data_IF_571494263611
#
_entry.id   IF_571494263611
#
_cell.length_a   1.000
_cell.length_b   1.000
_cell.length_c   1.000
_cell.angle_alpha   90.00
_cell.angle_beta   90.00
_cell.angle_gamma   90.00
#
_symmetry.space_group_name_H-M   'P 1'
#
loop_
_entity.id
_entity.type
_entity.pdbx_description
1 polymer ?
#
# COMPACT_ATOMS: atom_id res chain seq x y z
N UNK A 1 7.28 -12.33 10.49
CA UNK A 1 7.03 -11.67 8.94
C UNK A 1 6.12 -10.21 10.34
N UNK A 2 6.77 -9.52 9.79
CA UNK A 2 6.07 -7.80 10.46
C UNK A 2 5.04 -6.84 9.25
N UNK A 3 5.29 -7.60 8.03
CA UNK A 3 4.09 -6.84 6.98
C UNK A 3 2.98 -6.54 7.55
N UNK A 4 2.07 -7.09 8.07
CA UNK A 4 0.87 -6.63 8.70
C UNK A 4 0.61 -5.73 9.70
N UNK A 5 1.72 -5.71 10.42
CA UNK A 5 1.59 -4.48 11.26
C UNK A 5 1.98 -2.79 10.69
N UNK A 6 2.85 -3.51 9.26
CA UNK A 6 3.00 -1.98 8.64
C UNK A 6 2.06 -1.64 7.79
N UNK A 7 1.25 -2.85 7.61
CA UNK A 7 -0.42 -2.09 6.64
C UNK A 7 -1.01 -1.65 7.76
N UNK A 8 -1.23 -2.18 8.62
CA UNK A 8 -2.36 -1.73 9.76
C UNK A 8 -1.67 -0.42 9.56
N UNK A 9 -0.60 0.20 10.38
CA UNK A 9 -0.45 1.60 10.52
C UNK A 9 -0.74 2.40 9.32
N UNK A 10 -0.39 1.97 7.88
CA UNK A 10 -0.48 2.62 6.62
C UNK A 10 -1.97 2.72 6.47
N UNK A 11 -3.15 1.88 6.77
CA UNK A 11 -4.23 1.75 6.83
C UNK A 11 -4.76 3.33 7.74
N UNK A 12 -4.47 2.88 8.86
CA UNK A 12 -4.40 3.84 10.21
C UNK A 12 -4.52 5.43 9.83
N UNK A 13 -3.09 5.65 9.19
CA UNK A 13 -3.03 7.26 8.67
C UNK A 13 -3.85 7.51 7.53
N UNK A 14 -4.17 6.49 6.65
CA UNK A 14 -5.54 6.67 5.76
C UNK A 14 -6.76 7.49 6.70
N UNK A 15 -7.45 6.33 7.53
CA UNK A 15 -8.56 6.50 8.12
C UNK A 15 -8.22 8.14 9.14
N UNK A 16 -7.29 8.18 10.05
CA UNK A 16 -6.98 9.49 10.41
C UNK A 16 -6.69 10.50 9.62
N UNK A 17 -6.90 10.85 8.13
CA UNK A 17 -6.77 11.78 7.15
C UNK A 17 -7.48 12.08 6.93
N UNK A 18 -8.70 11.06 6.17
CA UNK A 18 -9.73 10.86 5.49
C UNK A 18 -10.83 11.72 6.37
N UNK A 19 -10.62 11.00 8.03
CA UNK A 19 -11.31 11.73 9.00
C UNK A 19 -12.82 10.83 9.05
N UNK A 20 -13.28 9.75 8.47
CA UNK A 20 -14.60 9.00 7.92
C UNK A 20 -14.54 8.21 9.15
N UNK A 21 -13.87 7.83 10.16
CA UNK A 21 -14.06 7.20 11.15
C UNK A 21 -15.10 8.12 12.09
N UNK A 22 -16.02 7.37 12.63
CA UNK A 22 -16.57 7.91 13.66
C UNK A 22 -15.39 7.88 15.52
N UNK A 23 -15.72 8.46 16.42
CA UNK A 23 -14.64 9.09 17.64
C UNK A 23 -14.76 7.48 17.71
N UNK A 24 -15.02 6.69 18.39
CA UNK A 24 -15.29 5.52 18.49
C UNK A 24 -14.01 4.52 18.04
N UNK A 25 -14.10 4.57 16.58
CA UNK A 25 -13.64 3.65 16.17
C UNK A 25 -11.70 4.41 16.06
N UNK A 26 -12.00 5.74 15.91
CA UNK A 26 -11.03 6.47 15.75
C UNK A 26 -9.77 6.36 17.06
N UNK A 27 -10.27 6.11 18.38
CA UNK A 27 -9.82 6.19 19.16
C UNK A 27 -9.44 4.48 19.78
N UNK A 28 -10.63 3.47 19.28
CA UNK A 28 -10.28 2.32 18.84
C UNK A 28 -8.53 1.52 17.95
N UNK A 29 -8.61 2.09 17.02
CA UNK A 29 -7.67 2.17 15.89
C UNK A 29 -6.14 2.58 16.73
N UNK A 30 -6.16 3.96 17.43
CA UNK A 30 -5.05 4.87 17.90
C UNK A 30 -4.65 3.51 19.27
N UNK A 31 -5.58 3.16 19.55
CA UNK A 31 -5.11 1.98 20.61
C UNK A 31 -4.72 0.55 20.23
N UNK A 32 -5.05 0.44 19.11
CA UNK A 32 -4.48 -1.00 18.24
C UNK A 32 -3.16 -0.21 17.80
N UNK A 33 -2.74 0.89 17.26
CA UNK A 33 -1.76 0.97 16.43
C UNK A 33 -0.50 1.53 17.81
N UNK A 34 -0.79 1.46 19.03
CA UNK A 34 -0.12 1.65 20.78
C UNK A 34 -0.14 0.40 20.82
N UNK A 35 -0.45 -0.51 21.01
CA UNK A 35 -0.37 -1.91 20.92
C UNK A 35 0.45 -2.81 20.01
N UNK A 36 0.23 -2.38 18.19
CA UNK A 36 1.39 -2.96 17.64
C UNK A 36 2.53 -2.38 17.54
N UNK A 37 3.28 -0.63 18.02
CA UNK A 37 4.20 -0.24 18.18
C UNK A 37 5.07 -1.06 19.28
N UNK A 38 4.14 -0.49 20.45
CA UNK A 38 4.79 -0.68 21.46
C UNK A 38 4.95 -2.34 22.11
N UNK A 39 4.01 -2.98 22.17
CA UNK A 39 3.98 -4.45 22.57
C UNK A 39 4.60 -5.31 21.59
N UNK A 40 3.89 -5.25 20.46
CA UNK A 40 4.25 -6.20 19.09
C UNK A 40 5.36 -6.15 18.02
N UNK A 41 5.80 -4.81 18.31
CA UNK A 41 7.37 -4.36 17.64
C UNK A 41 8.54 -3.75 18.89
N UNK A 42 8.27 -3.93 20.18
CA UNK A 42 8.74 -3.59 20.78
C UNK A 42 9.34 -2.13 20.81
N UNK A 43 8.46 -1.63 20.83
CA UNK A 43 8.46 0.15 20.55
C UNK A 43 9.40 0.00 19.13
N UNK A 44 9.82 -0.63 18.10
CA UNK A 44 10.89 -0.84 17.27
C UNK A 44 11.51 -1.79 17.36
N UNK A 45 12.46 -1.98 18.27
CA UNK A 45 13.05 -2.96 18.88
C UNK A 45 13.37 -4.34 17.54
N UNK A 46 12.77 -4.96 17.85
CA UNK A 46 12.16 -6.32 16.75
C UNK A 46 12.62 -5.32 15.39
N UNK A 47 11.96 -4.59 14.36
CA UNK A 47 12.44 -4.02 13.19
C UNK A 47 14.04 -3.96 13.39
N UNK A 48 14.65 -3.34 14.58
CA UNK A 48 16.06 -2.68 14.64
C UNK A 48 16.79 -4.30 14.71
N UNK A 49 16.30 -5.22 15.33
CA UNK A 49 17.40 -6.55 15.37
C UNK A 49 17.20 -7.42 13.79
N UNK A 50 16.50 -6.67 13.03
CA UNK A 50 15.57 -7.59 11.99
C UNK A 50 16.58 -7.03 11.06
N UNK A 51 16.66 -5.75 10.99
CA UNK A 51 17.57 -4.91 10.21
C UNK A 51 19.19 -5.04 9.95
N UNK A 52 19.45 -5.39 11.54
CA UNK A 52 20.91 -5.57 11.82
C UNK A 52 21.12 -7.55 11.23
N UNK A 53 20.14 -8.07 11.59
CA UNK A 53 20.47 -9.51 10.49
C UNK A 53 20.40 -9.66 9.42
N UNK A 54 19.46 -8.99 8.87
CA UNK A 54 19.17 -8.73 6.87
C UNK A 54 19.42 -7.57 7.01
N UNK A 55 20.65 -6.83 6.76
CA UNK A 55 20.79 -5.35 6.06
C UNK A 55 20.51 -4.99 4.81
N UNK A 56 20.08 -6.21 4.25
CA UNK A 56 19.29 -5.88 2.45
C UNK A 56 17.38 -5.87 2.99
N UNK A 57 17.68 -6.41 3.71
CA UNK A 57 15.84 -6.79 3.82
C UNK A 57 15.19 -4.95 3.87
N UNK A 58 14.08 -4.88 2.91
CA UNK A 58 13.44 -3.21 2.95
C UNK A 58 12.44 -3.65 4.51
N UNK A 59 11.76 -4.75 4.63
CA UNK A 59 10.92 -4.97 5.54
C UNK A 59 11.12 -3.93 6.84
N UNK A 60 12.06 -3.77 7.48
CA UNK A 60 12.19 -2.86 8.45
C UNK A 60 11.46 -1.12 8.21
N UNK A 61 12.38 -0.87 7.00
CA UNK A 61 11.73 0.13 6.62
C UNK A 61 10.45 0.44 6.13
N UNK A 62 9.78 -0.68 5.44
CA UNK A 62 8.30 -0.51 5.43
C UNK A 62 7.38 -0.54 6.68
N UNK A 63 7.68 -1.02 6.74
CA UNK A 63 6.89 -1.15 8.61
C UNK A 63 7.26 0.05 9.00
N UNK A 64 8.40 0.56 9.36
CA UNK A 64 8.44 1.27 10.06
C UNK A 64 8.06 2.58 9.77
N UNK A 65 8.09 3.02 8.38
CA UNK A 65 7.93 4.62 7.83
C UNK A 65 6.39 5.26 7.88
N UNK A 66 5.22 3.95 8.00
CA UNK A 66 4.03 4.49 8.62
C UNK A 66 3.75 4.83 9.77
N UNK A 67 4.29 3.91 10.96
CA UNK A 67 4.50 4.28 12.34
C UNK A 67 5.27 5.72 12.16
N UNK A 68 5.89 5.89 11.95
CA UNK A 68 6.86 6.98 11.75
C UNK A 68 6.26 8.13 11.41
N UNK A 69 5.50 8.08 10.26
CA UNK A 69 4.30 9.63 9.79
C UNK A 69 3.33 9.93 11.21
N UNK A 70 2.81 8.49 12.09
CA UNK A 70 2.11 8.93 12.68
C UNK A 70 2.82 9.24 14.40
N UNK A 71 4.11 9.49 14.21
CA UNK A 71 4.98 10.31 15.58
C UNK A 71 5.51 9.45 16.34
N UNK A 72 5.51 8.05 15.82
CA UNK A 72 6.26 7.41 16.74
C UNK A 72 7.66 7.42 15.99
N UNK A 73 8.76 6.81 17.01
CA UNK A 73 9.93 7.26 17.18
C UNK A 73 11.20 5.62 17.46
N UNK A 74 12.08 5.53 16.50
CA UNK A 74 13.02 4.59 17.03
C UNK A 74 14.47 5.34 16.49
N UNK A 75 14.89 5.74 16.99
CA UNK A 75 16.53 6.58 16.68
C UNK A 75 17.50 6.28 15.94
N UNK A 76 17.70 4.80 16.66
CA UNK A 76 18.96 3.97 16.51
C UNK A 76 18.20 3.01 15.26
N UNK A 77 16.67 2.48 14.97
CA UNK A 77 16.72 1.94 13.71
C UNK A 77 16.72 3.13 12.30
N UNK A 78 16.60 4.37 12.81
CA UNK A 78 16.58 6.00 11.78
C UNK A 78 17.67 5.35 11.20
N UNK A 79 18.56 5.74 12.17
CA UNK A 79 20.21 5.73 12.05
C UNK A 79 20.86 3.96 11.10
N UNK A 80 20.48 3.24 11.50
CA UNK A 80 20.44 1.89 10.73
C UNK A 80 20.07 1.69 9.34
N UNK A 81 19.30 2.27 9.36
CA UNK A 81 18.13 2.36 8.33
C UNK A 81 18.58 3.34 6.93
N UNK A 82 19.45 4.25 7.77
CA UNK A 82 20.46 5.26 6.90
C UNK A 82 21.67 4.85 6.45
N UNK A 83 22.29 3.98 7.44
CA UNK A 83 23.27 3.78 7.15
C UNK A 83 23.28 2.33 6.04
N UNK A 84 22.38 1.57 5.97
CA UNK A 84 22.01 0.28 5.40
C UNK A 84 21.74 1.13 4.01
N UNK A 85 20.87 2.33 3.46
CA UNK A 85 20.48 2.97 2.54
C UNK A 85 21.83 3.13 1.78
N UNK A 86 23.06 3.60 2.19
CA UNK A 86 23.75 3.91 1.83
C UNK A 86 24.81 2.92 0.60
N UNK A 87 24.38 1.64 0.97
CA UNK A 87 24.98 0.39 0.94
C UNK A 87 24.89 0.68 -1.01
N UNK A 88 25.91 0.40 -1.89
CA UNK A 88 25.24 -0.07 -3.40
C UNK A 88 24.54 -1.09 -3.61
N UNK A 89 24.62 -2.23 -2.35
CA UNK A 89 23.85 -3.84 -2.66
C UNK A 89 23.02 -3.14 -2.33
N UNK A 90 22.20 -2.34 -1.50
CA UNK A 90 21.11 -2.07 -1.16
C UNK A 90 20.56 -1.01 -2.80
N UNK A 91 20.81 -0.39 -3.54
CA UNK A 91 20.66 0.27 -4.73
C UNK A 91 20.51 -1.06 -5.52
N UNK A 92 21.21 -1.55 -6.14
CA UNK A 92 21.31 -2.76 -6.44
C UNK A 92 20.22 -4.36 -6.44
N UNK A 93 19.41 -4.42 -5.28
CA UNK A 93 18.57 -4.71 -4.98
C UNK A 93 17.23 -5.56 -6.11
N UNK A 94 17.85 -6.89 -6.55
CA UNK A 94 16.78 -7.35 -7.48
C UNK A 94 15.68 -7.61 -6.99
N UNK A 95 14.62 -6.64 -7.59
CA UNK A 95 12.89 -6.59 -7.37
C UNK A 95 12.14 -6.72 -8.50
N UNK A 96 10.82 -7.07 -8.17
CA UNK A 96 9.90 -6.63 -9.46
C UNK A 96 9.72 -4.58 -9.39
N UNK A 97 9.93 -4.68 -10.42
CA UNK A 97 9.09 -2.89 -10.75
C UNK A 97 8.24 -2.38 -10.09
N UNK A 98 7.24 -2.67 -10.14
CA UNK A 98 6.19 -1.86 -8.72
C UNK A 98 7.00 -2.06 -7.25
N UNK A 99 7.66 -3.08 -7.28
CA UNK A 99 8.57 -3.13 -5.97
C UNK A 99 9.48 -2.29 -5.89
N UNK A 100 10.18 -2.28 -6.42
CA UNK A 100 11.48 -0.86 -6.81
C UNK A 100 10.88 0.34 -6.42
N UNK A 101 9.61 0.76 -7.38
CA UNK A 101 8.71 1.77 -7.65
C UNK A 101 8.31 1.87 -5.74
N UNK A 102 8.10 1.09 -5.43
CA UNK A 102 7.22 1.21 -3.54
C UNK A 102 8.85 1.77 -2.94
N UNK A 103 9.80 0.99 -2.74
CA UNK A 103 11.15 1.46 -2.35
C UNK A 103 11.33 2.56 -2.87
N UNK A 104 11.46 3.19 -4.01
CA UNK A 104 11.61 4.65 -4.16
C UNK A 104 11.40 5.32 -3.53
N UNK A 105 9.27 5.01 -3.22
CA UNK A 105 8.56 6.06 -2.61
C UNK A 105 8.91 5.93 -1.09
N UNK A 106 8.87 5.14 -0.32
CA UNK A 106 9.20 4.90 0.91
C UNK A 106 10.56 5.53 1.29
N UNK A 107 11.77 5.65 0.58
CA UNK A 107 13.00 6.02 0.71
C UNK A 107 12.51 7.58 1.02
N UNK A 108 11.99 8.09 -0.51
CA UNK A 108 11.39 9.47 -0.17
C UNK A 108 10.85 9.96 1.29
N UNK A 109 9.49 9.30 1.73
CA UNK A 109 9.02 9.21 2.78
C UNK A 109 9.40 9.07 3.80
N UNK A 110 10.63 8.48 3.96
CA UNK A 110 11.26 8.43 5.31
C UNK A 110 12.80 9.99 5.35
N UNK A 111 12.84 9.84 3.92
CA UNK A 111 13.05 11.24 3.84
C UNK A 111 15.01 11.16 3.95
N UNK A 112 15.09 10.17 3.05
CA UNK A 112 16.50 9.96 2.42
C UNK A 112 16.37 10.69 0.52
N UNK A 113 16.94 10.59 -0.37
CA UNK A 113 17.24 10.42 -1.88
C UNK A 113 17.24 9.11 -2.09
N UNK A 114 15.80 8.84 -3.09
CA UNK A 114 15.44 7.57 -3.13
C UNK A 114 17.59 6.86 -3.83
N UNK A 115 17.40 5.45 -3.67
CA UNK A 115 18.37 5.03 -4.61
C UNK A 115 17.74 4.54 -5.84
N UNK A 116 16.75 4.61 -6.62
CA UNK A 116 16.91 4.68 -8.03
C UNK A 116 15.37 5.90 -7.68
N UNK A 117 15.34 6.97 -8.99
CA UNK A 117 14.20 7.95 -8.72
C UNK A 117 12.79 7.60 -9.19
N UNK A 118 12.10 8.04 -8.67
CA UNK A 118 10.78 7.29 -8.58
C UNK A 118 9.99 7.11 -9.83
N UNK A 119 10.61 8.41 -10.79
CA UNK A 119 10.41 8.54 -12.02
C UNK A 119 10.92 7.29 -13.10
N UNK A 120 12.12 6.92 -12.54
CA UNK A 120 13.07 5.73 -13.13
C UNK A 120 12.44 4.31 -13.27
N UNK A 121 11.73 4.26 -11.41
CA UNK A 121 11.23 3.17 -11.39
C UNK A 121 10.07 3.19 -12.07
N UNK A 122 9.24 4.36 -12.69
CA UNK A 122 8.10 4.10 -12.69
C UNK A 122 8.02 3.30 -14.13
N UNK A 123 8.99 3.86 -14.75
CA UNK A 123 9.01 3.96 -16.29
C UNK A 123 9.14 2.01 -16.85
N UNK A 124 9.32 1.66 -15.57
CA UNK A 124 9.58 0.10 -15.92
C UNK A 124 8.41 -1.05 -15.25
N UNK A 125 8.09 -0.31 -14.75
CA UNK A 125 6.16 -0.68 -14.23
C UNK A 125 5.44 -1.03 -15.70
N UNK A 126 4.50 -1.87 -15.46
CA UNK A 126 3.56 -2.36 -16.42
C UNK A 126 2.64 -1.43 -16.69
N UNK A 127 2.34 -0.69 -15.53
CA UNK A 127 0.80 0.32 -15.64
C UNK A 127 1.78 1.61 -16.75
N UNK A 128 3.12 1.76 -16.21
CA UNK A 128 3.67 3.30 -17.15
C UNK A 128 3.56 2.50 -18.68
N UNK A 129 3.59 1.32 -19.36
CA UNK A 129 3.56 1.18 -20.28
C UNK A 129 2.50 0.90 -21.08
N UNK A 130 1.08 1.07 -19.97
CA UNK A 130 0.01 1.05 -20.66
C UNK A 130 -0.67 -0.15 -21.63
N UNK A 131 -0.29 -1.17 -21.61
CA UNK A 131 -0.38 -2.05 -22.40
C UNK A 131 -1.59 -2.98 -22.62
N UNK A 132 -2.28 -4.11 -23.39
CA UNK A 132 -3.58 -3.74 -23.70
C UNK A 132 -4.38 -4.33 -22.30
N UNK A 133 -5.24 -3.91 -22.24
CA UNK A 133 -5.64 -3.73 -20.80
C UNK A 133 -6.84 -5.14 -20.12
N UNK A 134 -7.26 -5.99 -21.15
CA UNK A 134 -7.68 -7.80 -21.44
C UNK A 134 -6.82 -8.24 -21.24
N UNK A 135 -5.02 -8.22 -21.21
CA UNK A 135 -4.24 -9.14 -20.23
C UNK A 135 -4.37 -9.09 -18.76
N UNK A 136 -4.74 -8.03 -18.14
CA UNK A 136 -4.49 -7.44 -16.68
C UNK A 136 -5.00 -9.23 -16.13
N UNK A 137 -4.80 -9.66 -15.08
CA UNK A 137 -4.82 -11.03 -14.93
C UNK A 137 -4.43 -10.89 -12.91
N UNK A 138 -4.88 -11.50 -12.12
CA UNK A 138 -4.22 -11.58 -10.67
C UNK A 138 -3.49 -10.71 -10.26
N UNK A 139 -2.26 -11.00 -10.30
CA UNK A 139 -1.03 -10.79 -10.14
C UNK A 139 -0.50 -8.63 -10.98
N UNK A 140 -1.27 -9.19 -12.29
CA UNK A 140 -0.79 -7.97 -12.61
C UNK A 140 -2.14 -6.66 -12.01
N UNK A 141 -3.03 -7.10 -11.60
CA UNK A 141 -4.26 -6.48 -10.77
C UNK A 141 -3.14 -5.51 -9.42
N UNK A 142 -2.92 -6.53 -9.17
CA UNK A 142 -1.57 -6.33 -7.64
C UNK A 142 -1.17 -5.07 -8.28
N UNK A 143 -0.23 -5.88 -9.37
CA UNK A 143 0.57 -4.22 -9.80
C UNK A 143 -0.03 -3.45 -10.16
N UNK A 144 -0.67 -2.89 -10.78
CA UNK A 144 -1.74 -1.93 -11.37
C UNK A 144 -1.64 -1.04 -9.94
N UNK A 145 -2.71 -1.79 -8.98
CA UNK A 145 -3.03 -0.93 -7.88
C UNK A 145 -1.96 -0.86 -6.91
N UNK A 146 -0.73 -0.97 -6.64
CA UNK A 146 0.30 -0.98 -5.95
C UNK A 146 0.62 0.34 -6.55
N UNK A 147 1.02 -0.16 -7.92
CA UNK A 147 1.61 1.24 -8.64
C UNK A 147 0.56 2.69 -8.35
N UNK A 148 0.24 2.66 -8.47
CA UNK A 148 -1.30 4.11 -7.72
C UNK A 148 -1.13 4.07 -6.41
N UNK A 149 -1.05 3.49 -5.85
CA UNK A 149 -0.72 3.43 -4.11
C UNK A 149 0.54 4.35 -4.14
N UNK A 150 1.46 3.48 -4.58
CA UNK A 150 3.23 4.59 -4.57
C UNK A 150 3.60 5.45 -4.78
N UNK A 151 2.25 6.20 -5.99
CA UNK A 151 2.15 7.60 -7.55
C UNK A 151 1.81 8.66 -6.38
N UNK A 152 0.20 7.79 -5.79
CA UNK A 152 -0.20 8.88 -4.83
C UNK A 152 -0.37 9.07 -3.51
N UNK A 153 0.53 8.46 -3.43
CA UNK A 153 0.64 8.25 -1.30
C UNK A 153 -0.83 7.68 -0.68
N UNK A 154 -1.42 6.61 -1.27
CA UNK A 154 -2.68 6.01 -0.97
C UNK A 154 -3.58 7.27 -0.99
N UNK A 155 -3.47 8.24 -1.93
CA UNK A 155 -4.64 9.16 -2.34
C UNK A 155 -3.68 10.69 -1.68
N UNK A 156 -2.82 10.61 -1.08
CA UNK A 156 -2.48 11.78 -0.31
C UNK A 156 -1.91 12.96 -1.41
N UNK A 157 -1.32 12.66 -2.39
CA UNK A 157 -0.66 13.09 -3.47
C UNK A 157 -1.62 12.72 -4.89
N UNK A 158 -2.67 12.91 -5.44
CA UNK A 158 -3.11 12.30 -6.48
C UNK A 158 -2.73 13.46 -7.67
N UNK A 159 -2.03 14.26 -7.63
CA UNK A 159 -1.48 14.94 -8.42
C UNK A 159 0.31 14.10 -8.97
N UNK A 160 0.63 13.14 -7.88
CA UNK A 160 1.39 12.59 -8.47
C UNK A 160 1.14 11.10 -9.33
N UNK A 161 0.09 11.24 -9.63
CA UNK A 161 -0.33 10.04 -10.61
C UNK A 161 -0.06 10.89 -12.27
N UNK A 162 0.73 10.18 -13.22
CA UNK A 162 0.85 11.00 -14.31
C UNK A 162 -0.08 10.99 -15.54
N UNK A 163 -0.71 12.00 -15.79
CA UNK A 163 -2.10 12.21 -16.77
C UNK A 163 -2.59 11.33 -17.69
N UNK A 164 -1.30 10.63 -17.98
CA UNK A 164 -1.38 9.41 -19.13
C UNK A 164 -1.68 8.30 -18.56
N UNK A 165 -1.26 7.88 -17.49
CA UNK A 165 -1.87 6.90 -16.59
C UNK A 165 -2.81 6.94 -15.61
N UNK A 166 -3.73 8.23 -15.85
CA UNK A 166 -4.82 8.28 -15.35
C UNK A 166 -5.78 8.27 -16.42
N UNK A 167 -5.53 8.99 -17.86
CA UNK A 167 -6.56 8.58 -18.64
C UNK A 167 -6.43 6.83 -18.94
N UNK A 168 -5.52 6.56 -19.06
CA UNK A 168 -5.69 4.99 -19.46
C UNK A 168 -6.62 4.56 -18.36
N UNK A 169 -6.41 4.54 -17.09
CA UNK A 169 -7.46 4.06 -15.91
C UNK A 169 -8.72 4.12 -16.46
N UNK A 170 -9.51 5.48 -16.24
CA UNK A 170 -10.24 6.00 -16.15
C UNK A 170 -11.38 5.48 -17.66
N UNK A 171 -10.05 4.89 -18.26
CA UNK A 171 -10.80 3.93 -19.99
C UNK A 171 -11.27 2.72 -19.20
N UNK A 172 -10.08 1.92 -18.30
CA UNK A 172 -10.29 0.56 -18.40
C UNK A 172 -10.20 0.05 -16.67
N UNK A 173 -10.34 0.76 -16.08
CA UNK A 173 -11.35 0.71 -14.46
C UNK A 173 -12.18 0.16 -14.04
N UNK A 174 -13.35 0.92 -15.08
CA UNK A 174 -14.87 0.17 -14.99
C UNK A 174 -14.90 -0.75 -15.38
N UNK A 175 -14.62 -1.28 -16.11
CA UNK A 175 -14.72 -2.67 -16.93
C UNK A 175 -13.77 -4.05 -15.87
N UNK A 176 -12.78 -3.45 -15.05
CA UNK A 176 -12.13 -3.98 -14.45
C UNK A 176 -12.90 -4.39 -13.04
N UNK A 177 -13.72 -3.37 -12.67
CA UNK A 177 -14.46 -2.97 -11.27
C UNK A 177 -15.92 -3.96 -11.59
N UNK A 178 -16.14 -4.61 -12.85
CA UNK A 178 -17.31 -4.93 -13.48
C UNK A 178 -16.56 -6.66 -12.98
N UNK A 179 -15.88 -6.84 -13.80
CA UNK A 179 -15.49 -8.05 -13.99
C UNK A 179 -14.98 -8.83 -12.49
N UNK A 180 -14.13 -7.99 -11.70
CA UNK A 180 -13.81 -8.43 -10.47
C UNK A 180 -14.87 -8.62 -9.42
N UNK A 181 -16.21 -7.69 -9.58
CA UNK A 181 -17.18 -7.55 -8.79
C UNK A 181 -17.95 -9.17 -9.32
N UNK A 182 -18.06 -9.39 -10.44
CA UNK A 182 -18.38 -10.49 -10.94
C UNK A 182 -18.20 -12.31 -10.33
N UNK A 183 -16.47 -11.74 -10.63
CA UNK A 183 -15.24 -12.77 -10.19
C UNK A 183 -15.35 -12.92 -8.79
N UNK A 184 -16.51 -12.65 -7.78
CA UNK A 184 -16.20 -11.81 -6.28
C UNK A 184 -14.88 -11.78 -6.09
N UNK A 185 -13.93 -11.36 -6.57
CA UNK A 185 -12.40 -11.39 -5.95
C UNK A 185 -12.34 -10.08 -5.30
N UNK A 186 -12.19 -9.75 -4.12
CA UNK A 186 -13.06 -9.10 -3.25
C UNK A 186 -11.90 -8.37 -3.06
N UNK A 187 -10.49 -8.85 -2.47
CA UNK A 187 -9.21 -8.12 -2.17
C UNK A 187 -9.04 -7.61 -3.35
N UNK A 188 -8.31 -7.77 -4.21
CA UNK A 188 -8.08 -6.88 -5.38
C UNK A 188 -9.49 -5.54 -5.98
N UNK A 189 -11.19 -5.94 -5.51
CA UNK A 189 -11.79 -5.40 -6.18
C UNK A 189 -11.73 -4.30 -5.42
N UNK A 190 -11.83 -4.36 -3.73
CA UNK A 190 -11.32 -3.33 -2.52
C UNK A 190 -9.93 -2.59 -3.36
N UNK A 191 -9.01 -3.37 -3.47
CA UNK A 191 -7.56 -2.51 -4.01
C UNK A 191 -7.63 -1.39 -5.22
N UNK A 192 -8.86 -2.02 -6.26
CA UNK A 192 -9.28 -1.00 -7.45
C UNK A 192 -10.05 -0.22 -7.04
N UNK A 193 -11.12 -0.15 -6.05
CA UNK A 193 -12.08 1.13 -6.04
C UNK A 193 -11.05 2.49 -4.99
N UNK A 194 -10.16 1.06 -4.58
CA UNK A 194 -8.42 2.41 -4.10
C UNK A 194 -8.26 3.39 -4.88
N UNK A 195 -7.86 2.57 -6.17
CA UNK A 195 -7.23 3.10 -7.47
C UNK A 195 -8.49 4.12 -8.00
N UNK A 196 -9.52 3.80 -7.99
CA UNK A 196 -10.61 4.72 -8.66
C UNK A 196 -10.55 6.31 -7.97
N UNK A 197 -10.84 5.70 -5.98
CA UNK A 197 -10.74 6.87 -5.14
C UNK A 197 -9.14 8.26 -5.55
N UNK A 198 -8.01 7.30 -6.03
CA UNK A 198 -7.19 8.02 -6.22
C UNK A 198 -6.86 8.48 -7.88
N UNK A 199 -7.76 8.73 -8.60
CA UNK A 199 -7.88 8.86 -9.54
C UNK A 199 -8.70 10.87 -9.84
N UNK A 200 -7.93 11.96 -10.29
CA UNK A 200 -8.48 13.15 -10.61
C UNK A 200 -9.90 13.05 -10.55
N UNK A 201 -10.40 12.41 -11.26
CA UNK A 201 -12.42 12.45 -11.65
C UNK A 201 -12.65 10.78 -10.83
N UNK A 202 -12.72 10.29 -9.55
CA UNK A 202 -13.05 8.93 -8.71
C UNK A 202 -14.75 9.46 -9.58
N UNK A 203 -14.95 8.04 -10.21
CA UNK A 203 -16.16 7.39 -10.70
C UNK A 203 -16.76 7.06 -9.77
N UNK A 204 -15.96 6.36 -8.55
CA UNK A 204 -17.41 6.06 -7.17
C UNK A 204 -18.54 5.37 -7.90
N UNK A 205 -18.29 3.94 -8.47
CA UNK A 205 -18.89 3.42 -9.24
C UNK A 205 -20.16 2.70 -7.73
N UNK A 206 -21.33 2.79 -7.71
CA UNK A 206 -22.17 2.03 -6.54
C UNK A 206 -22.14 0.98 -7.27
N UNK A 207 -22.56 0.92 -7.94
CA UNK A 207 -22.67 -0.84 -7.83
C UNK A 207 -21.00 -1.91 -7.45
N UNK A 208 -20.09 -1.76 -7.80
CA UNK A 208 -18.65 -2.42 -7.17
C UNK A 208 -18.84 -1.64 -5.55
N UNK A 209 -18.95 -0.55 -5.34
CA UNK A 209 -18.94 -0.02 -4.22
C UNK A 209 -20.45 -1.04 -3.26
N UNK A 210 -21.24 -1.10 -3.33
CA UNK A 210 -22.42 -1.60 -2.87
C UNK A 210 -22.19 -3.39 -3.00
N UNK A 211 -21.75 -3.84 -3.82
CA UNK A 211 -21.58 -5.21 -4.42
C UNK A 211 -19.78 -5.45 -2.89
N UNK A 212 -19.22 -4.81 -2.69
CA UNK A 212 -17.97 -4.85 -1.93
C UNK A 212 -18.61 -4.83 -0.58
N UNK A 213 -19.29 -3.51 -0.45
CA UNK A 213 -20.41 -3.71 0.79
C UNK A 213 -20.54 -5.11 1.37
N UNK A 214 -21.75 -5.59 0.58
CA UNK A 214 -22.37 -6.70 0.79
C UNK A 214 -21.62 -7.74 0.88
N UNK A 215 -20.61 -8.07 0.43
CA UNK A 215 -19.94 -9.34 0.87
C UNK A 215 -18.93 -9.13 2.61
N UNK A 216 -18.99 -7.97 2.95
CA UNK A 216 -18.55 -7.88 4.37
C UNK A 216 -19.27 -8.43 5.36
N UNK A 217 -18.69 -9.30 6.54
CA UNK A 217 -19.78 -9.87 7.42
C UNK A 217 -19.56 -8.67 8.63
N UNK A 218 -21.13 -9.01 9.40
CA UNK A 218 -21.41 -7.95 10.38
C UNK A 218 -20.11 -7.45 11.41
N UNK A 219 -19.37 -8.25 11.27
CA UNK A 219 -18.59 -8.18 12.43
C UNK A 219 -17.07 -7.39 11.96
N UNK A 220 -17.10 -7.32 10.02
CA UNK A 220 -16.00 -6.60 9.50
C UNK A 220 -14.98 -7.48 8.92
N UNK A 221 -15.32 -8.51 8.92
CA UNK A 221 -14.83 -9.59 7.78
C UNK A 221 -14.87 -9.68 6.85
N UNK A 222 -14.17 -9.94 6.22
CA UNK A 222 -14.41 -9.80 4.89
C UNK A 222 -13.07 -11.22 3.59
N UNK A 223 -14.24 -11.75 3.22
CA UNK A 223 -13.23 -12.83 1.86
C UNK A 223 -12.40 -12.29 1.29
N UNK A 224 -11.36 -13.04 0.76
CA UNK A 224 -10.23 -12.72 -0.43
C UNK A 224 -10.97 -12.76 -1.12
N UNK A 225 -11.89 -14.30 -1.33
CA UNK A 225 -12.38 -14.20 -2.68
C UNK A 225 -13.59 -15.21 -2.87
N UNK A 226 -14.53 -15.38 -3.46
CA UNK A 226 -16.13 -15.67 -2.86
C UNK A 226 -16.83 -15.76 -2.08
N UNK A 227 -17.09 -17.29 -1.41
CA UNK A 227 -17.92 -16.48 -0.05
C UNK A 227 -17.18 -16.93 1.53
N UNK A 228 -17.06 -16.45 2.30
CA UNK A 228 -16.56 -16.07 3.24
C UNK A 228 -15.84 -18.09 3.66
N UNK A 229 -14.42 -18.57 3.86
CA UNK A 229 -14.30 -19.49 4.31
C UNK A 229 -14.92 -20.08 5.72
N UNK A 230 -15.72 -21.35 4.93
CA UNK A 230 -16.21 -21.98 6.75
C UNK A 230 -14.99 -22.33 7.40
N UNK A 231 -14.72 -22.07 8.05
CA UNK A 231 -12.86 -22.08 9.33
C UNK A 231 -13.67 -24.02 9.50
N UNK A 232 -12.00 -24.34 9.96
CA UNK A 232 -12.00 -25.48 9.73
C UNK A 232 -11.69 -25.82 11.81
#
# INVERSE_FOLDING_TARGET
RFKPLGELALIGKVIFREGVAGSQQSALAHKLLDHAWHELLGSGARLLEGQRREPLSPVPLEVYVPFRELGYRQPDLESAIRLNHRLASWAALEVLPVRRLGLSAIERRFGVEPSVPETAALAHTWLARRPEPWTVEGHIGYDVTHTVFHLTDWGEKPAGLPADIAEYLELWLPTWLDDWLDLKRWDLLGELLVVDACLPEPTLDAAAWQGFAQAQQPDGAMPVVGDMPEGD
#
